data_IF_335243449111
#
_entry.id   IF_335243449111
#
_cell.length_a   1.000
_cell.length_b   1.000
_cell.length_c   1.000
_cell.angle_alpha   90.00
_cell.angle_beta   90.00
_cell.angle_gamma   90.00
#
_symmetry.space_group_name_H-M   'P 1'
#
loop_
_entity.id
_entity.type
_entity.pdbx_description
1 polymer ?
#
# COMPACT_ATOMS: atom_id res chain seq x y z
N UNK A 1 17.21 0.48 -15.02
CA UNK A 1 17.55 -0.31 -13.76
C UNK A 1 18.22 -1.30 -13.53
N UNK A 2 18.28 -1.77 -14.78
CA UNK A 2 19.37 -3.04 -14.81
C UNK A 2 21.32 -2.61 -14.78
N UNK A 3 20.99 -1.20 -15.42
CA UNK A 3 22.30 -0.90 -15.92
C UNK A 3 22.94 0.02 -14.87
N UNK A 4 22.21 -0.02 -13.62
CA UNK A 4 22.83 0.50 -12.00
C UNK A 4 23.41 -0.51 -11.29
N UNK A 5 23.42 -1.76 -11.58
CA UNK A 5 23.81 -2.65 -11.27
C UNK A 5 23.69 -3.37 -9.54
N UNK A 6 22.94 -2.46 -8.97
CA UNK A 6 22.58 -2.68 -7.24
C UNK A 6 21.42 -3.40 -7.38
N UNK A 7 21.17 -4.48 -7.08
CA UNK A 7 19.60 -5.72 -7.50
C UNK A 7 19.49 -5.36 -5.65
N UNK A 8 20.45 -5.00 -5.12
CA UNK A 8 19.39 -5.02 -3.39
C UNK A 8 19.16 -3.66 -3.11
N UNK A 9 19.10 -3.05 -3.99
CA UNK A 9 18.99 -1.37 -3.75
C UNK A 9 17.65 -0.94 -4.46
N UNK A 10 16.85 -1.99 -4.85
CA UNK A 10 15.42 -1.76 -6.12
C UNK A 10 14.17 -1.38 -4.88
N UNK A 11 14.43 -2.00 -3.37
CA UNK A 11 13.40 -1.36 -2.69
C UNK A 11 13.60 0.40 -2.40
N UNK A 12 14.22 0.99 -3.13
CA UNK A 12 14.38 2.42 -3.23
C UNK A 12 13.23 3.06 -4.44
N UNK A 13 13.55 1.98 -5.43
CA UNK A 13 12.64 2.68 -6.72
C UNK A 13 11.33 2.15 -6.11
N UNK A 14 11.10 1.23 -5.69
CA UNK A 14 9.76 0.35 -5.27
C UNK A 14 8.86 2.25 -4.10
N UNK A 15 9.80 2.39 -3.09
CA UNK A 15 9.60 3.48 -2.22
C UNK A 15 9.23 4.72 -2.82
N UNK A 16 9.84 5.37 -3.74
CA UNK A 16 10.13 6.28 -4.64
C UNK A 16 9.00 6.99 -5.35
N UNK A 17 8.25 5.48 -6.49
CA UNK A 17 7.57 4.85 -7.57
C UNK A 17 5.88 5.21 -6.40
N UNK A 18 5.82 4.30 -5.65
CA UNK A 18 4.81 4.42 -4.63
C UNK A 18 4.75 6.30 -3.85
N UNK A 19 5.41 6.84 -3.31
CA UNK A 19 5.61 7.99 -3.02
C UNK A 19 5.01 9.10 -3.94
N UNK A 20 5.90 8.88 -5.51
CA UNK A 20 5.13 9.62 -6.58
C UNK A 20 3.74 9.00 -6.21
N UNK A 21 3.56 8.45 -6.61
CA UNK A 21 1.76 8.19 -7.32
C UNK A 21 0.79 8.55 -5.83
N UNK A 22 1.34 8.74 -4.68
CA UNK A 22 0.69 9.10 -3.68
C UNK A 22 0.38 10.51 -3.68
N UNK A 23 1.60 11.36 -4.16
CA UNK A 23 1.82 13.08 -4.25
C UNK A 23 1.02 13.33 -5.23
N UNK A 24 0.69 12.37 -6.29
CA UNK A 24 0.12 12.45 -7.33
C UNK A 24 -1.05 12.98 -7.01
N UNK A 25 -1.62 12.14 -6.81
CA UNK A 25 -3.61 11.93 -5.71
C UNK A 25 -4.30 11.45 -6.71
N UNK A 26 -3.84 11.09 -7.64
CA UNK A 26 -5.03 10.44 -8.73
C UNK A 26 -4.68 9.13 -9.09
N UNK A 27 -6.03 8.62 -9.76
CA UNK A 27 -6.09 7.23 -10.23
C UNK A 27 -5.09 6.84 -11.24
N UNK A 28 -5.05 7.35 -12.39
CA UNK A 28 -4.14 7.25 -13.53
C UNK A 28 -2.75 7.16 -13.13
N UNK A 29 -2.00 7.90 -11.83
CA UNK A 29 -0.85 7.74 -11.19
C UNK A 29 -0.83 6.16 -11.12
N UNK A 30 -1.91 6.18 -10.15
CA UNK A 30 -1.93 4.50 -9.29
C UNK A 30 -2.08 3.61 -10.48
N UNK A 31 -2.58 3.85 -11.69
CA UNK A 31 -2.49 2.64 -12.43
C UNK A 31 -1.44 2.28 -12.94
N UNK A 32 -0.82 3.48 -13.82
CA UNK A 32 0.52 3.34 -14.29
C UNK A 32 1.33 2.46 -13.15
N UNK A 33 1.66 3.51 -12.59
CA UNK A 33 2.66 2.39 -11.13
C UNK A 33 2.67 1.21 -10.88
N UNK A 34 1.11 1.01 -10.58
CA UNK A 34 0.72 -0.78 -10.21
C UNK A 34 0.53 -1.52 -11.70
N UNK A 35 0.94 -0.90 -13.08
CA UNK A 35 1.09 -1.93 -14.11
C UNK A 35 2.95 -1.25 -14.35
N UNK A 36 3.40 -0.40 -14.24
CA UNK A 36 4.64 -0.39 -14.14
C UNK A 36 5.27 -1.81 -13.10
N UNK A 37 5.01 -1.45 -11.99
CA UNK A 37 5.26 -2.70 -10.66
C UNK A 37 4.77 -4.24 -11.24
N UNK A 38 4.17 -4.37 -11.77
CA UNK A 38 3.39 -5.63 -12.20
C UNK A 38 4.92 -5.85 -13.32
N UNK A 39 4.73 -5.16 -14.73
CA UNK A 39 5.90 -5.85 -15.67
C UNK A 39 7.42 -5.66 -14.63
N UNK A 40 8.00 -4.94 -13.51
CA UNK A 40 9.44 -5.36 -13.14
C UNK A 40 9.58 -6.95 -12.32
N UNK A 41 7.93 -7.30 -11.64
CA UNK A 41 7.92 -8.32 -10.70
C UNK A 41 7.68 -8.99 -11.81
N UNK A 42 7.13 -9.68 -12.81
CA UNK A 42 7.23 -10.69 -13.85
C UNK A 42 8.25 -10.85 -14.53
N UNK A 43 9.39 -9.68 -14.74
CA UNK A 43 10.50 -9.80 -15.72
C UNK A 43 11.38 -9.66 -14.49
N UNK A 44 11.25 -10.43 -13.13
CA UNK A 44 12.13 -10.71 -11.94
C UNK A 44 13.36 -9.33 -11.86
N UNK A 45 12.90 -7.91 -12.19
CA UNK A 45 13.97 -7.23 -12.35
C UNK A 45 13.82 -6.48 -10.80
N UNK A 46 12.60 -6.30 -10.44
CA UNK A 46 12.60 -6.03 -8.65
C UNK A 46 11.89 -7.48 -8.22
N UNK A 47 12.51 -8.12 -7.32
CA UNK A 47 12.58 -9.16 -6.79
C UNK A 47 11.07 -9.04 -5.59
N UNK A 48 10.27 -10.17 -5.18
CA UNK A 48 9.39 -9.87 -4.13
C UNK A 48 9.81 -9.38 -2.58
N UNK A 49 10.96 -9.90 -2.73
CA UNK A 49 11.53 -9.26 -1.35
C UNK A 49 11.84 -7.89 -1.14
N UNK A 50 12.59 -7.08 -2.19
CA UNK A 50 12.82 -5.83 -2.42
C UNK A 50 11.10 -5.11 -2.66
N UNK A 51 10.44 -5.84 -3.54
CA UNK A 51 9.14 -4.96 -3.42
C UNK A 51 8.28 -4.84 -1.94
N UNK A 52 8.71 -5.80 -1.53
CA UNK A 52 7.82 -5.81 0.15
C UNK A 52 8.68 -5.27 0.98
N UNK A 53 9.96 -4.35 1.25
CA UNK A 53 10.66 -3.62 1.51
C UNK A 53 10.18 -2.77 1.32
N UNK A 54 9.96 -1.98 -0.13
CA UNK A 54 9.94 -0.88 -0.39
C UNK A 54 8.31 -0.42 0.14
N UNK A 55 7.35 -1.65 0.06
CA UNK A 55 5.93 -1.25 0.91
C UNK A 55 6.16 -1.04 1.84
N UNK A 56 6.73 -1.73 2.58
CA UNK A 56 7.16 -1.58 4.43
C UNK A 56 7.84 -0.09 4.80
N UNK A 57 8.50 0.22 3.91
CA UNK A 57 9.28 1.49 4.29
C UNK A 57 7.63 2.83 4.02
N UNK A 58 6.92 2.27 3.20
CA UNK A 58 5.97 3.19 2.92
C UNK A 58 5.38 3.49 4.13
N UNK A 59 5.16 2.53 4.38
CA UNK A 59 3.90 1.84 5.41
C UNK A 59 4.32 2.67 6.45
N UNK A 60 5.24 2.34 7.35
CA UNK A 60 6.41 2.83 8.05
C UNK A 60 6.01 4.87 8.60
N UNK A 61 6.00 5.25 7.40
CA UNK A 61 5.88 7.02 7.02
C UNK A 61 4.65 7.15 6.84
N UNK A 62 3.92 6.34 6.39
CA UNK A 62 2.69 6.77 5.78
C UNK A 62 1.78 7.89 6.44
N UNK A 63 2.15 7.91 7.88
CA UNK A 63 1.37 8.83 8.65
C UNK A 63 1.47 10.39 8.05
N UNK A 64 3.26 10.62 8.08
CA UNK A 64 4.09 11.78 7.84
C UNK A 64 3.62 12.78 6.20
N UNK A 65 3.44 11.11 5.83
CA UNK A 65 2.75 11.23 4.78
C UNK A 65 1.33 12.30 4.28
N UNK A 66 0.57 11.76 5.18
CA UNK A 66 -0.82 11.66 5.32
C UNK A 66 -0.60 13.35 5.65
N UNK A 67 0.23 14.30 6.36
CA UNK A 67 0.42 15.54 6.53
C UNK A 67 0.66 16.45 5.43
N UNK A 68 1.01 16.49 4.25
CA UNK A 68 0.80 16.37 3.27
C UNK A 68 -0.42 15.95 1.94
N UNK A 69 -0.61 14.76 1.95
CA UNK A 69 -1.47 14.24 1.39
C UNK A 69 -2.62 13.24 2.38
N UNK A 70 -3.97 14.64 2.82
CA UNK A 70 -4.87 13.71 3.66
C UNK A 70 -5.24 12.38 3.44
N UNK A 71 -5.39 11.35 2.10
CA UNK A 71 -6.16 10.50 1.86
C UNK A 71 -4.76 9.23 1.58
N UNK A 72 -3.69 9.50 1.87
CA UNK A 72 -2.04 8.77 1.54
C UNK A 72 -2.50 7.12 2.06
N UNK A 73 -3.54 7.23 3.00
CA UNK A 73 -3.78 5.85 3.62
C UNK A 73 -4.50 4.82 2.66
N UNK A 74 -5.80 6.09 2.15
CA UNK A 74 -6.74 5.28 1.29
C UNK A 74 -5.91 4.75 -0.43
N UNK A 75 -5.47 5.32 -0.87
CA UNK A 75 -4.54 5.37 -1.90
C UNK A 75 -3.67 4.52 -2.31
N UNK A 76 -2.87 4.49 -0.92
CA UNK A 76 -1.76 3.00 -0.85
C UNK A 76 -2.80 1.49 -0.58
N UNK A 77 -3.81 1.31 0.57
CA UNK A 77 -4.59 0.83 -0.01
C UNK A 77 -5.30 -0.03 -1.20
N UNK A 78 -5.73 1.06 -1.67
CA UNK A 78 -6.27 0.86 -3.32
C UNK A 78 -4.89 0.67 -4.15
N UNK A 79 -3.84 1.32 -4.21
CA UNK A 79 -2.36 0.70 -5.14
C UNK A 79 -1.79 -0.76 -4.89
N UNK A 80 -2.21 -1.29 -3.56
CA UNK A 80 -1.88 -3.10 -2.86
C UNK A 80 -2.92 -3.22 -3.25
N UNK A 81 -4.25 -3.32 -3.28
CA UNK A 81 -5.04 -4.10 -3.34
C UNK A 81 -5.16 -3.96 -5.41
N UNK A 82 -4.74 -2.89 -5.84
CA UNK A 82 -4.96 -3.36 -7.51
C UNK A 82 -3.47 -4.06 -7.98
N UNK A 83 -2.29 -4.14 -7.13
CA UNK A 83 -1.25 -4.99 -7.05
C UNK A 83 -1.57 -6.18 -6.66
N UNK A 84 -2.33 -6.70 -5.75
CA UNK A 84 -2.76 -8.33 -5.66
C UNK A 84 -4.01 -8.95 -6.71
N UNK A 85 -4.91 -7.45 -7.20
CA UNK A 85 -5.21 -8.42 -8.21
C UNK A 85 -4.92 -8.84 -9.66
N UNK A 86 -3.52 -8.04 -9.88
CA UNK A 86 -2.76 -8.17 -10.85
C UNK A 86 -1.56 -9.35 -10.49
N UNK A 87 -2.02 -10.04 -9.53
CA UNK A 87 -1.31 -11.76 -9.06
C UNK A 87 0.17 -11.53 -8.78
N UNK A 88 0.27 -10.46 -8.74
CA UNK A 88 2.32 -10.29 -8.27
C UNK A 88 2.38 -10.21 -6.73
N UNK A 89 1.15 -9.83 -5.78
CA UNK A 89 1.59 -9.18 -4.25
C UNK A 89 0.64 -10.64 -3.68
N UNK A 90 0.90 -11.17 -2.49
CA UNK A 90 0.29 -12.06 -1.66
C UNK A 90 -0.13 -11.47 -1.02
N UNK A 91 -1.32 -12.02 -0.12
CA UNK A 91 -2.17 -11.26 0.67
C UNK A 91 -1.68 -11.03 2.06
N UNK A 92 -0.33 -11.39 2.10
CA UNK A 92 0.92 -10.88 3.74
C UNK A 92 1.46 -9.67 3.46
N UNK A 93 1.35 -8.98 2.09
CA UNK A 93 1.43 -6.96 2.33
C UNK A 93 0.29 -6.67 2.52
N UNK A 94 -0.62 -7.15 2.21
CA UNK A 94 -2.18 -6.41 2.34
C UNK A 94 -2.69 -6.48 4.04
N UNK A 95 -1.88 -7.21 4.96
CA UNK A 95 -2.23 -7.42 6.27
C UNK A 95 -1.16 -6.65 7.12
N UNK A 96 -0.40 -6.39 6.43
CA UNK A 96 0.52 -5.05 6.86
C UNK A 96 0.01 -3.98 6.65
N UNK A 97 -1.18 -3.43 5.80
CA UNK A 97 -1.43 -1.61 5.60
C UNK A 97 -2.21 -1.67 6.90
N UNK A 98 -2.05 -0.09 7.25
CA UNK A 98 -2.60 0.00 8.48
C UNK A 98 -4.18 -0.32 8.83
N UNK A 99 -4.66 -0.70 9.48
CA UNK A 99 -6.12 -1.18 9.79
C UNK A 99 -6.78 0.02 10.29
N UNK A 100 -7.75 0.65 9.56
CA UNK A 100 -8.23 1.16 9.49
C UNK A 100 -9.52 1.25 10.98
N UNK A 101 -9.27 0.07 11.40
CA UNK A 101 -10.23 -0.16 12.24
C UNK A 101 -9.90 0.96 13.44
N UNK A 102 -10.07 1.98 13.39
CA UNK A 102 -10.83 3.12 14.32
C UNK A 102 -12.15 2.42 14.45
N UNK A 103 -12.56 1.35 15.29
CA UNK A 103 -13.47 1.38 15.96
C UNK A 103 -13.88 2.86 16.39
N UNK A 104 -14.55 3.59 15.76
CA UNK A 104 -15.06 4.45 16.16
C UNK A 104 -16.15 4.24 17.17
N UNK A 105 -15.29 4.43 18.16
CA UNK A 105 -15.66 4.29 19.72
C UNK A 105 -17.45 5.54 19.75
N UNK A 106 -18.13 4.68 19.75
CA UNK A 106 -19.71 5.67 19.44
C UNK A 106 -19.51 6.56 20.71
N UNK A 107 -19.37 7.86 21.01
CA UNK A 107 -19.14 8.13 22.16
C UNK A 107 -20.35 7.49 22.80
N UNK A 108 -20.12 7.15 24.28
CA UNK A 108 -21.64 6.63 24.77
C UNK A 108 -22.77 7.71 24.72
N UNK A 109 -23.47 7.27 23.70
CA UNK A 109 -24.95 8.58 23.35
C UNK A 109 -25.55 8.15 22.76
N UNK A 110 -26.04 7.01 22.32
CA UNK A 110 -27.31 6.38 21.65
C UNK A 110 -27.40 4.94 21.54
N UNK A 111 -27.81 3.75 22.48
CA UNK A 111 -29.10 3.39 22.15
C UNK A 111 -29.17 1.96 21.07
N UNK A 112 -27.88 1.83 20.47
CA UNK A 112 -27.85 0.76 19.46
C UNK A 112 -27.84 -0.56 20.00
N UNK A 113 -28.97 -1.79 20.31
CA UNK A 113 -29.09 -2.77 20.64
C UNK A 113 -27.77 -4.04 20.51
N UNK A 114 -27.67 -4.49 21.51
CA UNK A 114 -26.54 -5.18 21.22
C UNK A 114 -27.02 -6.40 21.17
N UNK A 115 -26.66 -7.34 19.54
CA UNK A 115 -27.58 -8.57 19.41
C UNK A 115 -26.96 -9.88 20.43
N UNK A 116 -27.99 -10.47 20.63
CA UNK A 116 -28.03 -11.28 21.67
C UNK A 116 -27.40 -12.40 20.85
N UNK A 117 -25.93 -13.06 20.89
CA UNK A 117 -25.56 -14.36 20.39
C UNK A 117 -26.02 -15.63 21.41
N UNK A 118 -27.22 -15.92 20.78
CA UNK A 118 -27.92 -17.47 20.95
C UNK A 118 -27.11 -18.28 20.32
N UNK A 119 -26.19 -19.10 21.02
CA UNK A 119 -25.61 -19.97 21.53
C UNK A 119 -26.50 -21.17 19.99
#
# INVERSE_FOLDING_TARGET
>A
LKELNVPHFHHELVFEAIDFALQKANDNAIDLISDFFQRLCQSVIVTYDQFKIGVIRMIDIIQDVSLDVPNANILLEKMMNKCYAKGFVNESILDLLPNRSRKRFVSEGDGGRIKEDLY
#
